data_IF_894951061604
#
_entry.id   IF_894951061604
#
_cell.length_a   1.000
_cell.length_b   1.000
_cell.length_c   1.000
_cell.angle_alpha   90.00
_cell.angle_beta   90.00
_cell.angle_gamma   90.00
#
_symmetry.space_group_name_H-M   'P 1'
#
loop_
_entity.id
_entity.type
_entity.pdbx_description
1 polymer ?
#
# COMPACT_ATOMS: atom_id res chain seq x y z
N UNK A 1 -11.32 -11.09 21.34
CA UNK A 1 -12.77 -10.68 20.17
C UNK A 1 -11.66 -10.86 18.88
N UNK A 2 -11.72 -11.85 18.07
CA UNK A 2 -11.85 -11.92 16.67
C UNK A 2 -11.92 -11.29 15.80
N UNK A 3 -10.95 -10.64 15.20
CA UNK A 3 -11.35 -9.34 13.91
C UNK A 3 -11.66 -10.50 12.86
N UNK A 4 -12.94 -10.45 12.92
CA UNK A 4 -13.17 -11.55 11.36
C UNK A 4 -12.70 -10.70 9.67
N UNK A 5 -11.58 -11.26 9.52
CA UNK A 5 -10.74 -11.01 8.28
C UNK A 5 -11.84 -10.95 6.75
N UNK A 6 -12.39 -9.38 6.56
CA UNK A 6 -13.05 -9.61 5.67
C UNK A 6 -12.87 -10.34 4.51
N UNK A 7 -13.72 -10.62 3.75
CA UNK A 7 -13.51 -11.12 1.92
C UNK A 7 -13.20 -10.07 1.37
N UNK A 8 -11.85 -10.09 0.60
CA UNK A 8 -11.33 -8.85 0.05
C UNK A 8 -12.23 -9.37 -1.42
N UNK A 9 -12.64 -10.11 -1.66
CA UNK A 9 -13.25 -10.50 -3.08
C UNK A 9 -14.50 -10.15 -3.46
N UNK A 10 -14.48 -8.94 -3.87
CA UNK A 10 -16.46 -8.38 -4.40
C UNK A 10 -16.57 -8.66 -5.70
N UNK A 11 -17.74 -8.71 -5.77
CA UNK A 11 -18.45 -9.11 -7.25
C UNK A 11 -17.92 -8.39 -8.17
N UNK A 12 -18.36 -6.56 -7.35
CA UNK A 12 -18.39 -5.21 -7.97
C UNK A 12 -16.47 -5.00 -8.54
N UNK A 13 -16.20 -5.59 -8.08
CA UNK A 13 -14.28 -5.18 -8.46
C UNK A 13 -13.76 -6.42 -9.80
N UNK A 14 -14.72 -7.24 -10.14
CA UNK A 14 -14.39 -8.23 -11.08
C UNK A 14 -13.94 -7.24 -12.78
N UNK A 15 -13.39 -7.88 -13.30
CA UNK A 15 -12.72 -7.39 -14.41
C UNK A 15 -12.75 -8.21 -15.67
N UNK A 16 -13.45 -7.76 -16.76
CA UNK A 16 -13.90 -8.65 -18.33
C UNK A 16 -14.67 -10.14 -18.12
N UNK A 17 -15.69 -9.95 -16.91
CA UNK A 17 -16.65 -10.71 -16.73
C UNK A 17 -18.25 -9.81 -16.65
N UNK A 18 -18.97 -10.39 -17.79
CA UNK A 18 -20.22 -9.85 -17.02
C UNK A 18 -20.78 -10.66 -15.61
N UNK A 19 -21.36 -8.88 -14.89
CA UNK A 19 -21.68 -8.94 -13.49
C UNK A 19 -23.09 -10.57 -13.66
N UNK A 20 -23.54 -10.54 -14.90
CA UNK A 20 -24.67 -11.49 -15.10
C UNK A 20 -24.00 -13.04 -15.06
N UNK A 21 -22.88 -12.92 -15.44
CA UNK A 21 -22.20 -14.45 -15.99
C UNK A 21 -21.21 -14.74 -15.01
N UNK A 22 -21.42 -14.41 -13.94
CA UNK A 22 -20.98 -14.68 -12.24
C UNK A 22 -21.77 -15.34 -11.46
N UNK A 23 -22.29 -16.88 -12.04
CA UNK A 23 -23.08 -17.95 -11.36
C UNK A 23 -22.89 -17.78 -10.18
N UNK A 24 -24.17 -18.03 -9.35
CA UNK A 24 -24.33 -17.97 -7.85
C UNK A 24 -23.71 -19.11 -7.38
N UNK A 25 -23.25 -20.07 -8.22
CA UNK A 25 -22.55 -21.32 -7.53
C UNK A 25 -21.01 -20.76 -7.79
N UNK A 26 -20.23 -19.66 -7.58
CA UNK A 26 -19.46 -19.06 -7.00
C UNK A 26 -18.84 -18.56 -6.32
N UNK A 27 -20.08 -18.39 -5.35
CA UNK A 27 -20.73 -17.59 -3.96
C UNK A 27 -20.49 -18.34 -3.02
N UNK A 28 -20.48 -17.88 -1.99
CA UNK A 28 -20.37 -18.42 -0.58
C UNK A 28 -21.78 -18.41 0.05
N UNK A 29 -21.99 -19.64 0.32
CA UNK A 29 -23.86 -19.82 0.56
C UNK A 29 -23.79 -19.28 2.67
N UNK A 30 -22.85 -18.83 2.92
CA UNK A 30 -22.30 -18.19 4.62
C UNK A 30 -22.80 -16.41 4.08
N UNK A 31 -21.49 -15.62 3.01
CA UNK A 31 -20.93 -14.53 3.20
C UNK A 31 -21.72 -13.85 1.77
N UNK A 32 -22.24 -14.58 0.97
CA UNK A 32 -22.69 -13.78 -0.42
C UNK A 32 -21.97 -13.40 -1.00
N UNK A 33 -20.76 -13.74 -0.52
CA UNK A 33 -19.55 -12.89 -1.52
C UNK A 33 -18.66 -14.40 -2.13
N UNK A 34 -17.77 -13.80 -3.39
CA UNK A 34 -17.00 -14.97 -3.99
C UNK A 34 -16.09 -15.71 -3.30
N UNK A 35 -16.24 -17.23 -3.59
CA UNK A 35 -15.84 -18.22 -2.29
C UNK A 35 -13.88 -17.98 -2.33
N UNK A 36 -13.37 -17.82 -1.12
CA UNK A 36 -12.13 -18.02 -1.06
C UNK A 36 -11.61 -19.26 -0.01
N UNK A 37 -10.64 -19.98 -1.05
CA UNK A 37 -10.31 -21.49 -0.71
C UNK A 37 -11.66 -22.57 -0.17
N UNK A 38 -12.26 -22.52 -1.56
CA UNK A 38 -13.56 -22.91 -1.10
C UNK A 38 -13.80 -24.42 -0.80
N UNK A 39 -14.93 -24.75 0.06
CA UNK A 39 -15.40 -25.75 0.61
C UNK A 39 -16.48 -26.25 -0.12
N UNK A 40 -16.60 -27.52 -0.76
CA UNK A 40 -17.94 -28.22 -1.26
C UNK A 40 -18.57 -28.95 -0.31
N UNK A 41 -20.19 -28.66 0.03
CA UNK A 41 -20.91 -30.02 1.07
C UNK A 41 -20.97 -30.84 -0.09
N UNK A 42 -20.72 -32.48 0.51
CA UNK A 42 -20.96 -33.31 -0.15
C UNK A 42 -22.32 -33.83 -1.30
N UNK A 43 -23.08 -33.43 0.00
CA UNK A 43 -24.52 -33.73 -0.01
C UNK A 43 -25.66 -32.84 -1.12
N UNK A 44 -25.49 -31.47 -0.73
CA UNK A 44 -26.14 -30.33 -1.48
C UNK A 44 -24.90 -29.81 -2.34
N UNK A 45 -24.09 -29.87 -2.68
CA UNK A 45 -22.79 -29.55 -3.72
C UNK A 45 -23.02 -27.67 -3.11
N UNK A 46 -23.25 -27.17 -2.19
CA UNK A 46 -23.03 -25.86 -1.83
C UNK A 46 -21.50 -25.47 -1.57
N UNK A 47 -20.98 -24.20 -1.71
CA UNK A 47 -19.59 -23.89 -1.57
C UNK A 47 -19.77 -22.85 -0.76
N UNK A 48 -18.79 -22.99 0.14
CA UNK A 48 -18.20 -22.02 1.60
C UNK A 48 -16.75 -21.12 1.51
N UNK A 49 -16.67 -20.28 2.03
CA UNK A 49 -15.55 -19.89 1.96
C UNK A 49 -14.87 -20.88 3.10
N UNK A 50 -13.73 -20.92 3.33
CA UNK A 50 -12.95 -22.16 4.44
C UNK A 50 -13.22 -21.54 5.66
N UNK A 51 -12.53 -20.20 5.82
CA UNK A 51 -13.33 -18.98 7.20
C UNK A 51 -14.57 -19.20 7.29
N UNK A 52 -15.44 -18.95 6.38
CA UNK A 52 -17.15 -19.44 7.37
C UNK A 52 -17.34 -20.19 7.81
N UNK A 53 -16.98 -21.69 6.85
CA UNK A 53 -17.65 -22.51 7.21
C UNK A 53 -16.96 -23.35 8.22
N UNK A 54 -15.75 -23.09 8.97
CA UNK A 54 -15.39 -23.14 10.05
C UNK A 54 -15.37 -22.53 10.94
N UNK A 55 -15.83 -21.56 11.06
CA UNK A 55 -16.67 -20.46 12.17
C UNK A 55 -17.73 -21.07 12.48
N UNK A 56 -18.80 -21.20 10.91
CA UNK A 56 -20.32 -21.86 11.50
C UNK A 56 -20.09 -23.05 12.31
N UNK A 57 -19.08 -23.93 11.70
CA UNK A 57 -18.92 -25.31 12.91
C UNK A 57 -18.47 -24.96 14.38
N UNK A 58 -17.81 -24.29 14.57
CA UNK A 58 -17.24 -23.66 15.78
C UNK A 58 -18.60 -22.87 16.64
N UNK A 59 -19.80 -22.32 15.92
CA UNK A 59 -20.67 -21.97 16.50
C UNK A 59 -21.75 -22.82 16.80
N UNK A 60 -22.24 -23.79 16.01
CA UNK A 60 -23.53 -24.60 15.87
C UNK A 60 -23.07 -26.05 15.80
N UNK A 61 -22.02 -26.50 16.80
CA UNK A 61 -21.84 -27.59 16.79
C UNK A 61 -22.15 -28.47 15.83
N UNK A 62 -21.39 -28.47 14.57
CA UNK A 62 -21.30 -29.30 13.48
C UNK A 62 -22.98 -30.52 12.97
N UNK A 63 -23.82 -30.44 13.70
CA UNK A 63 -24.91 -31.09 13.39
C UNK A 63 -25.57 -30.70 11.49
N UNK A 64 -25.67 -29.50 11.52
CA UNK A 64 -26.50 -29.12 9.90
C UNK A 64 -25.32 -28.74 9.29
N UNK A 65 -25.74 -28.30 7.60
CA UNK A 65 -25.32 -28.26 6.54
C UNK A 65 -25.88 -26.04 6.75
N UNK A 66 -25.26 -25.28 6.70
CA UNK A 66 -25.70 -24.09 6.97
C UNK A 66 -26.63 -23.79 5.94
N UNK A 67 -26.59 -24.43 4.82
CA UNK A 67 -27.95 -24.34 3.14
C UNK A 67 -29.59 -25.08 3.94
N UNK A 68 -28.82 -26.35 3.92
CA UNK A 68 -30.01 -27.59 3.49
C UNK A 68 -30.10 -28.83 3.75
N UNK A 69 -28.85 -29.07 4.31
CA UNK A 69 -28.86 -31.06 4.52
C UNK A 69 -29.01 -31.02 6.30
N UNK A 70 -30.11 -31.75 6.82
CA UNK A 70 -30.58 -32.26 8.11
C UNK A 70 -29.95 -33.00 8.64
N UNK A 71 -28.65 -34.02 7.93
CA UNK A 71 -27.75 -34.61 8.93
C UNK A 71 -26.75 -35.14 8.75
N UNK A 72 -25.74 -35.44 8.66
CA UNK A 72 -24.53 -36.32 8.40
C UNK A 72 -23.80 -35.75 6.81
N UNK A 73 -23.80 -34.30 7.56
CA UNK A 73 -22.64 -33.53 5.89
C UNK A 73 -21.74 -33.47 6.23
N UNK A 74 -20.69 -33.53 4.89
CA UNK A 74 -19.26 -33.70 5.15
C UNK A 74 -18.98 -32.49 4.59
N UNK A 75 -17.33 -31.70 4.19
CA UNK A 75 -16.95 -30.83 3.03
C UNK A 75 -15.99 -31.59 2.40
N UNK A 76 -16.34 -31.55 1.18
CA UNK A 76 -15.14 -31.91 0.14
C UNK A 76 -14.30 -30.61 -0.54
N UNK A 77 -12.96 -30.83 -0.94
CA UNK A 77 -12.64 -29.81 -2.05
C UNK A 77 -13.61 -29.73 -2.99
N UNK A 78 -13.95 -28.66 -3.63
CA UNK A 78 -14.46 -28.33 -4.69
C UNK A 78 -14.31 -28.87 -5.79
N UNK A 79 -15.06 -29.30 -6.67
CA UNK A 79 -14.59 -29.80 -8.29
C UNK A 79 -13.31 -28.89 -8.94
N UNK A 80 -12.24 -29.54 -9.45
CA UNK A 80 -11.43 -28.83 -10.12
C UNK A 80 -11.31 -28.14 -11.40
N UNK A 81 -13.04 -28.22 -11.79
CA UNK A 81 -13.55 -27.26 -13.17
C UNK A 81 -13.74 -26.13 -12.31
N UNK A 82 -14.32 -26.04 -10.91
CA UNK A 82 -14.73 -25.37 -9.78
C UNK A 82 -13.43 -23.88 -9.98
N UNK A 83 -12.35 -24.66 -9.00
CA UNK A 83 -11.24 -24.15 -8.36
C UNK A 83 -10.14 -23.41 -10.03
N UNK A 84 -10.77 -24.06 -11.26
CA UNK A 84 -9.76 -23.22 -12.20
C UNK A 84 -10.90 -22.10 -12.83
N UNK A 85 -12.33 -21.84 -12.42
CA UNK A 85 -12.91 -20.99 -12.76
C UNK A 85 -12.19 -19.53 -11.81
N UNK A 86 -12.49 -20.19 -10.42
CA UNK A 86 -11.73 -19.32 -9.91
C UNK A 86 -10.20 -18.64 -9.69
N UNK A 87 -9.60 -19.20 -10.27
CA UNK A 87 -8.17 -19.37 -10.40
C UNK A 87 -7.72 -18.01 -11.27
N UNK A 88 -9.09 -17.99 -12.66
CA UNK A 88 -9.06 -17.26 -13.33
C UNK A 88 -9.90 -15.53 -13.18
N UNK A 89 -10.16 -15.87 -12.25
CA UNK A 89 -11.01 -14.41 -12.06
C UNK A 89 -10.23 -13.60 -11.61
N UNK A 90 -10.49 -12.48 -12.47
CA UNK A 90 -9.98 -11.40 -12.58
C UNK A 90 -10.31 -9.85 -11.20
N UNK A 91 -9.78 -9.26 -10.65
CA UNK A 91 -10.35 -8.50 -9.24
C UNK A 91 -9.43 -6.76 -9.78
N UNK A 92 -10.39 -6.21 -9.84
CA UNK A 92 -9.34 -4.57 -9.41
C UNK A 92 -9.00 -4.63 -8.38
N UNK A 93 -7.72 -3.88 -8.24
CA UNK A 93 -6.77 -3.37 -7.15
C UNK A 93 -8.12 -2.34 -6.34
N UNK A 94 -7.97 -2.11 -4.76
CA UNK A 94 -8.86 -1.31 -4.22
C UNK A 94 -7.63 -0.37 -3.98
N UNK A 95 -6.60 -0.29 -3.95
CA UNK A 95 -5.58 0.51 -3.65
C UNK A 95 -5.28 1.63 -4.71
N UNK A 96 -5.59 2.74 -4.52
CA UNK A 96 -5.44 4.22 -5.53
C UNK A 96 -4.09 4.13 -6.36
N UNK A 97 -4.41 4.11 -7.50
CA UNK A 97 -3.42 4.27 -8.33
C UNK A 97 -2.91 3.04 -9.38
N UNK A 98 -3.73 1.97 -8.72
CA UNK A 98 -3.15 0.43 -9.09
C UNK A 98 -4.51 0.06 -10.13
N UNK A 99 -3.67 0.32 -11.00
CA UNK A 99 -4.37 -0.49 -12.41
C UNK A 99 -4.28 -1.89 -13.04
N UNK A 100 -3.53 -2.36 -12.29
CA UNK A 100 -3.35 -3.95 -12.78
C UNK A 100 -4.11 -4.66 -12.01
N UNK A 101 -4.89 -5.60 -12.70
CA UNK A 101 -5.89 -6.59 -12.20
C UNK A 101 -5.02 -7.56 -11.31
N UNK A 102 -5.85 -8.50 -10.16
CA UNK A 102 -5.10 -9.51 -9.40
C UNK A 102 -5.93 -10.62 -9.56
N UNK A 103 -5.42 -11.54 -9.54
CA UNK A 103 -6.14 -12.85 -9.17
C UNK A 103 -6.31 -13.31 -7.90
N UNK A 104 -7.34 -14.59 -7.57
CA UNK A 104 -7.12 -15.18 -6.19
C UNK A 104 -5.85 -15.92 -5.75
N UNK A 105 -5.36 -16.52 -6.69
CA UNK A 105 -3.63 -17.07 -6.31
C UNK A 105 -2.70 -15.76 -6.13
N UNK A 106 -2.59 -14.40 -6.80
CA UNK A 106 -1.17 -13.64 -7.04
C UNK A 106 -1.89 -12.60 -5.54
N UNK A 107 -3.14 -12.61 -4.90
CA UNK A 107 -4.16 -11.25 -4.57
C UNK A 107 -3.03 -10.96 -3.29
N UNK A 108 -1.90 -11.94 -2.48
CA UNK A 108 -1.03 -12.01 -1.38
C UNK A 108 -0.11 -10.98 -1.86
N UNK A 109 0.83 -11.45 -3.08
CA UNK A 109 1.67 -10.65 -3.26
C UNK A 109 1.38 -9.59 -4.49
N UNK A 110 0.19 -9.39 -4.64
CA UNK A 110 -0.07 -7.63 -5.10
C UNK A 110 -0.46 -7.07 -4.07
N UNK A 111 -1.03 -7.27 -2.92
CA UNK A 111 -1.20 -6.72 -1.86
C UNK A 111 0.18 -6.38 -0.98
N UNK A 112 1.15 -7.08 -1.30
CA UNK A 112 2.56 -6.66 -1.09
C UNK A 112 3.11 -5.55 -1.61
N UNK A 113 2.53 -5.37 -3.29
CA UNK A 113 3.19 -4.34 -3.87
C UNK A 113 2.30 -2.92 -3.92
N UNK A 114 0.82 -3.21 -3.51
CA UNK A 114 -0.19 -2.27 -3.44
C UNK A 114 -0.59 -2.47 -2.15
N UNK A 115 -0.49 -1.75 -0.93
CA UNK A 115 -1.31 -2.07 0.54
C UNK A 115 -2.03 -1.41 -0.08
N UNK A 116 -3.68 -1.86 0.48
CA UNK A 116 -4.71 -0.98 0.34
C UNK A 116 -4.62 -0.11 1.58
N UNK A 117 -5.07 1.39 1.06
CA UNK A 117 -4.86 2.45 2.09
C UNK A 117 -5.40 2.40 3.54
N UNK A 118 -5.93 1.23 3.75
CA UNK A 118 -6.15 0.92 5.46
C UNK A 118 -4.93 0.22 5.95
N UNK A 119 -3.97 -0.11 4.99
CA UNK A 119 -2.46 -0.68 5.39
C UNK A 119 -1.75 0.31 5.79
N UNK A 120 -2.02 1.15 6.84
CA UNK A 120 -0.53 2.77 7.19
C UNK A 120 0.93 1.75 6.86
N UNK A 121 1.04 2.83 5.97
CA UNK A 121 2.61 2.41 6.16
C UNK A 121 2.92 3.38 6.87
N UNK A 122 4.19 2.93 8.01
CA UNK A 122 4.95 3.91 9.11
C UNK A 122 5.80 4.41 8.23
N UNK A 123 6.40 5.65 8.21
CA UNK A 123 7.25 6.54 7.58
C UNK A 123 7.95 7.09 9.32
N UNK A 124 8.78 6.03 9.94
CA UNK A 124 9.97 6.46 10.81
C UNK A 124 10.87 7.46 10.57
N UNK A 125 11.06 8.13 11.63
CA UNK A 125 11.98 9.25 11.26
C UNK A 125 13.08 9.32 12.47
N UNK A 126 14.14 9.05 12.84
CA UNK A 126 14.81 9.62 13.81
C UNK A 126 15.19 11.11 13.85
N UNK A 127 14.71 11.94 15.09
CA UNK A 127 14.88 13.36 15.16
C UNK A 127 15.99 13.36 15.93
N UNK A 128 17.49 14.00 15.31
CA UNK A 128 18.62 14.37 17.05
C UNK A 128 18.10 15.17 17.28
N UNK A 129 18.02 15.50 18.33
CA UNK A 129 18.25 16.92 19.26
C UNK A 129 18.34 18.22 18.26
N UNK A 130 19.19 18.43 17.27
CA UNK A 130 19.33 19.20 16.70
C UNK A 130 19.05 19.56 15.17
N UNK A 131 17.58 18.36 15.25
CA UNK A 131 16.44 18.59 14.50
C UNK A 131 17.40 17.88 13.19
N UNK A 132 18.00 17.40 12.70
CA UNK A 132 18.68 16.80 12.35
C UNK A 132 17.74 15.33 11.50
N UNK A 133 17.08 15.18 10.57
CA UNK A 133 16.29 14.16 10.03
C UNK A 133 17.29 13.09 9.52
N UNK A 134 17.60 11.85 9.86
CA UNK A 134 18.05 10.55 9.96
C UNK A 134 16.74 9.66 9.12
N UNK A 135 17.24 8.93 8.18
CA UNK A 135 16.50 7.69 7.58
C UNK A 135 16.36 6.27 8.51
N UNK A 136 15.55 5.92 8.97
CA UNK A 136 15.76 4.67 9.79
C UNK A 136 16.05 3.53 8.39
N UNK A 137 17.09 2.38 9.19
CA UNK A 137 17.33 1.47 7.70
C UNK A 137 16.06 0.73 7.90
N UNK A 138 15.77 0.08 6.90
CA UNK A 138 14.51 -1.07 6.53
C UNK A 138 13.82 -1.94 7.23
N UNK A 139 15.24 -2.80 7.75
CA UNK A 139 15.25 -3.81 8.77
C UNK A 139 14.78 -3.47 10.18
N UNK A 140 14.90 -2.35 10.51
CA UNK A 140 15.03 -1.71 11.56
C UNK A 140 13.11 -0.95 11.63
N UNK A 141 12.77 -0.73 10.46
CA UNK A 141 11.36 -0.04 10.25
C UNK A 141 10.37 -1.19 10.51
N UNK A 142 10.94 -2.68 9.84
CA UNK A 142 10.21 -3.91 9.82
C UNK A 142 10.48 -4.48 10.84
N UNK A 143 11.60 -3.98 12.26
CA UNK A 143 11.52 -4.77 13.09
C UNK A 143 10.17 -4.12 14.32
N UNK A 144 10.29 -2.80 14.12
CA UNK A 144 9.45 -1.78 14.78
C UNK A 144 8.20 -1.70 14.59
N UNK A 145 7.53 -2.54 13.27
CA UNK A 145 6.05 -2.84 13.00
C UNK A 145 6.02 -3.93 13.29
N UNK A 146 6.90 -5.20 13.55
CA UNK A 146 6.78 -6.32 14.20
C UNK A 146 5.87 -6.42 15.91
N UNK A 147 6.83 -5.24 16.48
CA UNK A 147 6.68 -5.17 17.62
C UNK A 147 5.54 -4.44 17.74
N UNK A 148 4.87 -3.57 16.93
CA UNK A 148 4.12 -2.60 16.91
C UNK A 148 2.71 -3.79 17.38
N UNK A 149 2.57 -4.46 15.97
CA UNK A 149 1.50 -5.82 16.28
C UNK A 149 1.12 -6.56 16.66
N UNK A 150 2.43 -6.74 18.12
CA UNK A 150 2.32 -7.86 18.86
C UNK A 150 1.79 -6.88 20.02
N UNK A 151 1.52 -5.61 20.04
CA UNK A 151 1.36 -4.67 20.91
C UNK A 151 2.30 -4.73 22.29
N UNK A 152 3.60 -4.64 22.40
CA UNK A 152 4.82 -4.77 23.05
C UNK A 152 4.93 -3.43 22.54
N UNK A 153 4.49 -2.74 24.01
CA UNK A 153 4.14 -1.49 24.54
C UNK A 153 5.92 -0.60 24.56
N UNK A 154 6.65 -0.98 25.57
CA UNK A 154 7.86 -0.89 25.53
C UNK A 154 8.84 -1.79 25.71
N UNK A 155 10.15 -1.91 24.40
CA UNK A 155 11.57 -2.63 24.34
C UNK A 155 12.54 -1.78 24.29
N UNK A 156 13.60 -3.01 24.07
CA UNK A 156 14.70 -2.65 23.88
C UNK A 156 15.27 -2.59 22.27
N UNK A 157 16.11 -2.40 21.94
CA UNK A 157 16.43 -2.89 20.44
C UNK A 157 18.07 -1.94 20.09
N UNK A 158 19.15 -2.35 19.64
CA UNK A 158 20.19 -2.30 19.78
C UNK A 158 20.29 -1.52 17.54
N UNK A 159 20.65 -0.37 17.54
CA UNK A 159 20.98 0.22 16.16
C UNK A 159 22.14 0.93 16.44
N UNK A 160 22.68 0.52 15.67
CA UNK A 160 24.34 0.95 15.59
C UNK A 160 25.52 0.64 16.22
N UNK A 161 25.28 -0.77 17.65
CA UNK A 161 26.03 -0.86 18.49
C UNK A 161 25.37 0.04 20.05
N UNK A 162 24.18 1.11 19.69
CA UNK A 162 23.79 1.80 20.59
C UNK A 162 22.51 0.98 21.37
N UNK A 163 22.03 1.22 22.66
CA UNK A 163 20.62 0.88 22.92
C UNK A 163 20.08 1.73 23.20
N UNK A 164 18.38 1.67 22.69
CA UNK A 164 17.34 2.72 22.62
C UNK A 164 16.50 1.48 23.14
N UNK A 165 15.46 2.54 24.30
CA UNK A 165 14.47 2.04 24.34
C UNK A 165 13.09 2.61 23.82
N UNK A 166 12.54 1.82 22.89
CA UNK A 166 11.05 2.22 22.21
C UNK A 166 10.16 2.14 22.68
N UNK A 167 9.32 2.99 22.64
CA UNK A 167 8.20 3.46 23.69
C UNK A 167 6.67 3.57 22.82
N UNK A 168 5.75 3.05 22.60
CA UNK A 168 4.84 2.95 21.79
C UNK A 168 3.79 3.84 22.80
N UNK A 169 3.74 3.48 23.61
CA UNK A 169 2.52 3.99 24.90
C UNK A 169 1.92 4.84 24.53
N UNK A 170 2.31 5.87 23.62
CA UNK A 170 1.61 6.72 22.66
C UNK A 170 1.04 6.19 21.19
N UNK A 171 -0.48 6.57 20.88
CA UNK A 171 -0.75 5.79 19.73
C UNK A 171 -0.54 6.73 18.47
N UNK A 172 0.12 7.88 18.85
CA UNK A 172 0.74 8.89 17.96
C UNK A 172 1.83 9.09 17.71
N UNK A 173 2.67 8.77 18.37
CA UNK A 173 3.96 8.77 19.11
C UNK A 173 4.73 7.63 19.06
N UNK A 174 6.21 7.18 18.49
CA UNK A 174 7.17 6.60 19.05
C UNK A 174 8.44 6.82 19.79
N UNK A 175 8.41 7.20 20.69
CA UNK A 175 9.23 7.08 21.77
C UNK A 175 10.91 6.45 21.33
N UNK A 176 12.07 7.22 21.33
CA UNK A 176 13.07 6.01 21.93
C UNK A 176 14.47 7.02 22.43
N UNK A 177 14.38 6.32 23.76
CA UNK A 177 15.51 6.69 24.17
C UNK A 177 16.74 6.63 24.42
N UNK A 178 18.17 6.63 24.54
CA UNK A 178 19.51 6.66 24.55
C UNK A 178 19.85 5.84 25.77
N UNK A 179 20.00 4.18 25.64
CA UNK A 179 20.42 4.40 27.36
C UNK A 179 21.57 4.77 28.02
N UNK A 180 22.62 5.18 27.53
CA UNK A 180 23.76 5.29 27.59
C UNK A 180 24.18 6.68 28.39
N UNK A 181 23.26 7.78 28.04
CA UNK A 181 23.71 9.07 28.73
C UNK A 181 22.20 9.63 29.43
N UNK A 182 21.29 8.99 29.64
CA UNK A 182 19.83 9.75 29.27
C UNK A 182 19.24 10.88 28.95
N UNK A 183 20.20 10.89 27.50
CA UNK A 183 19.87 11.65 26.40
C UNK A 183 18.84 10.84 25.68
N UNK A 184 17.84 12.18 25.79
CA UNK A 184 16.43 12.51 25.30
C UNK A 184 16.54 12.33 23.79
N UNK A 185 16.79 10.76 22.94
CA UNK A 185 16.23 11.37 21.49
C UNK A 185 15.04 11.29 21.60
N UNK A 186 14.28 12.11 20.77
CA UNK A 186 12.63 11.81 20.32
C UNK A 186 12.42 11.24 19.08
N UNK A 187 12.32 10.13 18.66
CA UNK A 187 11.69 9.44 17.75
C UNK A 187 10.50 10.37 17.35
N UNK A 188 10.40 11.08 16.18
CA UNK A 188 9.15 11.29 15.69
C UNK A 188 8.50 10.55 14.89
N UNK A 189 7.45 9.92 15.14
CA UNK A 189 6.54 9.31 14.33
C UNK A 189 5.97 10.46 13.58
N UNK A 190 5.96 10.05 12.35
CA UNK A 190 5.45 10.89 11.25
C UNK A 190 3.98 10.52 11.71
N UNK A 191 2.80 11.40 12.11
CA UNK A 191 1.51 11.36 12.03
C UNK A 191 1.45 10.48 10.74
N UNK A 192 0.30 10.06 10.67
CA UNK A 192 -0.57 9.63 9.39
C UNK A 192 -0.16 10.61 7.96
N UNK A 193 0.20 9.98 7.34
CA UNK A 193 0.20 10.28 5.97
C UNK A 193 -0.53 10.13 5.49
N UNK A 194 -1.91 10.85 5.33
CA UNK A 194 -2.71 10.73 4.36
C UNK A 194 -1.95 9.98 3.03
N UNK A 195 -2.40 8.91 2.99
CA UNK A 195 -1.73 7.26 1.88
C UNK A 195 -1.43 8.30 1.11
N UNK A 196 -0.16 8.68 0.60
CA UNK A 196 0.91 9.11 -0.28
C UNK A 196 -0.06 8.59 -1.49
N UNK A 197 -0.66 9.76 -1.94
CA UNK A 197 -1.47 9.51 -3.37
C UNK A 197 -0.43 8.83 -4.36
N UNK A 198 -0.44 7.92 -4.98
CA UNK A 198 0.35 7.06 -5.34
C UNK A 198 1.11 7.47 -6.33
N UNK A 199 2.40 8.30 -5.78
CA UNK A 199 3.20 9.07 -6.93
C UNK A 199 3.09 8.34 -8.19
N UNK A 200 2.03 8.71 -9.45
CA UNK A 200 2.14 8.28 -10.17
C UNK A 200 3.15 8.79 -11.41
N UNK A 201 4.02 9.66 -11.04
CA UNK A 201 4.73 10.08 -11.62
C UNK A 201 6.31 11.23 -10.50
N UNK A 202 7.21 10.87 -11.38
CA UNK A 202 8.49 11.27 -10.63
C UNK A 202 8.51 12.48 -11.40
N UNK A 203 9.00 14.07 -11.04
CA UNK A 203 9.91 15.02 -11.59
C UNK A 203 11.42 14.87 -11.07
N UNK A 204 12.39 15.00 -12.72
CA UNK A 204 13.70 14.87 -12.31
C UNK A 204 14.04 15.96 -12.99
N UNK A 205 15.12 16.59 -12.54
CA UNK A 205 16.08 17.71 -12.89
C UNK A 205 17.37 17.55 -13.55
N UNK A 206 17.98 17.71 -14.49
CA UNK A 206 19.35 17.91 -14.74
C UNK A 206 20.20 18.74 -14.17
N UNK A 207 20.91 17.90 -13.18
CA UNK A 207 22.61 18.71 -12.32
C UNK A 207 23.54 18.24 -13.05
N UNK A 208 23.42 19.85 -13.86
CA UNK A 208 24.96 20.56 -14.84
C UNK A 208 26.17 20.21 -14.17
N UNK A 209 26.32 20.48 -12.89
CA UNK A 209 27.62 20.34 -12.11
C UNK A 209 27.81 19.10 -11.93
N UNK A 210 27.03 18.49 -11.88
CA UNK A 210 27.26 16.60 -11.35
C UNK A 210 27.29 15.56 -12.70
N UNK A 211 27.08 16.60 -14.17
CA UNK A 211 26.12 15.79 -15.50
C UNK A 211 25.27 14.74 -14.82
N UNK A 212 24.05 14.87 -14.38
CA UNK A 212 23.68 13.49 -13.79
C UNK A 212 21.96 14.03 -13.40
N UNK A 213 20.67 13.53 -13.65
CA UNK A 213 19.59 13.42 -13.15
C UNK A 213 19.50 13.16 -12.04
N UNK A 214 18.51 14.36 -11.20
CA UNK A 214 18.45 14.15 -9.66
C UNK A 214 16.92 14.09 -9.97
N UNK A 215 16.35 13.15 -8.78
CA UNK A 215 14.68 13.61 -8.17
C UNK A 215 14.60 14.95 -7.56
N UNK A 216 13.52 15.29 -7.65
CA UNK A 216 12.60 16.44 -6.73
C UNK A 216 12.46 15.78 -5.37
N UNK A 217 12.45 16.52 -4.16
CA UNK A 217 12.04 16.19 -2.84
C UNK A 217 10.40 15.39 -3.25
N UNK A 218 9.90 14.78 -2.43
CA UNK A 218 8.49 14.40 -2.41
C UNK A 218 7.14 15.76 -1.91
N UNK A 219 7.91 16.45 -1.61
CA UNK A 219 6.94 18.04 -1.49
C UNK A 219 7.03 18.26 -2.85
N UNK A 220 8.11 18.71 -3.27
CA UNK A 220 8.11 19.61 -4.89
C UNK A 220 7.40 18.84 -5.64
N UNK A 221 7.81 17.35 -5.53
CA UNK A 221 7.47 16.58 -6.75
C UNK A 221 5.95 16.70 -6.86
N UNK A 222 5.15 16.90 -5.60
CA UNK A 222 3.68 17.26 -5.41
C UNK A 222 3.18 18.19 -5.91
N UNK A 223 3.96 19.07 -6.05
CA UNK A 223 3.98 20.99 -5.81
C UNK A 223 4.05 20.62 -7.60
N UNK A 224 5.36 20.09 -8.53
CA UNK A 224 5.23 20.25 -9.89
C UNK A 224 3.89 19.31 -10.50
N UNK A 225 3.19 18.15 -9.88
CA UNK A 225 2.46 17.68 -10.39
C UNK A 225 1.41 18.24 -10.46
N UNK A 226 0.88 19.12 -9.25
CA UNK A 226 -0.13 19.65 -9.78
C UNK A 226 -0.28 21.24 -10.63
N UNK A 227 1.06 22.14 -10.64
CA UNK A 227 1.30 23.18 -11.50
C UNK A 227 1.44 21.96 -13.18
N UNK A 228 1.75 21.40 -13.21
CA UNK A 228 1.89 20.59 -14.52
C UNK A 228 0.10 20.09 -14.86
N UNK A 229 -0.56 19.37 -14.36
CA UNK A 229 -2.17 19.01 -14.31
C UNK A 229 -2.66 20.45 -14.74
N UNK A 230 -2.48 21.54 -14.13
CA UNK A 230 -3.03 22.97 -14.42
C UNK A 230 -2.38 23.54 -15.68
N UNK A 231 -1.15 22.99 -15.98
CA UNK A 231 -0.93 23.68 -17.75
C UNK A 231 -1.52 22.60 -18.52
N UNK A 232 -1.77 21.53 -18.37
CA UNK A 232 -1.94 20.41 -19.20
C UNK A 232 -3.96 20.65 -19.29
N UNK A 233 -4.28 21.31 -18.57
CA UNK A 233 -6.18 21.74 -18.66
C UNK A 233 -6.01 23.02 -19.55
N UNK A 234 -4.52 24.21 -19.73
CA UNK A 234 -5.01 25.04 -20.15
C UNK A 234 -3.57 25.74 -20.82
N UNK A 235 -2.75 24.52 -21.57
CA UNK A 235 -1.55 24.67 -22.14
C UNK A 235 -1.16 25.76 -23.33
N UNK A 236 -2.10 26.87 -23.25
CA UNK A 236 -2.04 28.02 -24.05
C UNK A 236 -1.87 29.40 -23.32
N UNK A 237 -1.89 29.06 -22.26
CA UNK A 237 -1.98 30.05 -20.82
C UNK A 237 -0.43 30.66 -20.66
N UNK A 238 -0.56 32.02 -20.91
CA UNK A 238 0.45 32.17 -20.40
C UNK A 238 1.41 32.60 -18.88
N UNK A 239 0.20 31.38 -17.83
CA UNK A 239 0.99 31.23 -16.86
C UNK A 239 1.94 30.88 -16.49
N UNK A 240 2.78 31.12 -15.59
CA UNK A 240 4.07 31.14 -14.87
C UNK A 240 3.90 30.49 -13.56
N UNK A 241 4.70 29.12 -13.50
CA UNK A 241 4.62 28.66 -12.12
C UNK A 241 6.04 28.43 -11.13
N UNK A 242 5.86 29.15 -10.23
CA UNK A 242 7.03 29.36 -9.64
C UNK A 242 7.03 28.62 -8.04
N UNK A 243 8.47 27.96 -7.75
CA UNK A 243 9.00 27.14 -7.18
C UNK A 243 10.31 27.61 -6.32
N UNK A 244 10.39 28.09 -4.63
CA UNK A 244 11.34 27.91 -3.77
C UNK A 244 12.31 26.65 -3.86
N UNK A 245 13.25 26.63 -4.23
CA UNK A 245 13.82 25.41 -4.30
C UNK A 245 15.16 25.55 -2.97
N UNK A 246 15.60 25.04 -1.66
CA UNK A 246 16.60 25.41 -1.33
C UNK A 246 16.61 27.06 -1.05
N UNK A 247 17.07 27.81 -1.04
CA UNK A 247 17.42 29.73 -1.09
C UNK A 247 17.00 30.48 -2.19
N UNK A 248 16.58 29.30 -3.61
CA UNK A 248 16.50 29.71 -4.79
C UNK A 248 15.37 30.08 -4.87
N UNK A 249 14.61 30.89 -5.72
CA UNK A 249 13.40 30.98 -6.72
C UNK A 249 12.95 30.50 -7.98
N UNK A 250 12.45 29.51 -8.20
CA UNK A 250 12.55 28.74 -9.67
C UNK A 250 11.27 29.28 -10.81
N UNK A 251 11.46 29.45 -11.74
CA UNK A 251 10.01 29.68 -12.81
C UNK A 251 10.55 28.15 -13.44
N UNK A 252 9.09 27.75 -13.64
CA UNK A 252 8.96 26.57 -14.12
C UNK A 252 8.63 26.57 -16.00
N UNK A 253 8.93 26.45 -16.78
CA UNK A 253 8.48 26.80 -18.15
C UNK A 253 8.31 25.23 -18.32
N UNK A 254 6.81 24.69 -18.47
CA UNK A 254 6.55 23.28 -18.86
C UNK A 254 6.34 22.74 -20.10
N UNK A 255 6.11 24.10 -21.73
CA UNK A 255 5.79 24.01 -22.51
C UNK A 255 7.57 23.59 -23.42
N UNK A 256 8.62 24.48 -22.40
CA UNK A 256 9.64 23.75 -22.77
C UNK A 256 10.64 22.21 -22.09
N UNK A 257 10.11 22.04 -20.50
CA UNK A 257 10.54 21.54 -19.99
C UNK A 257 11.45 21.71 -19.24
N UNK A 258 11.58 23.08 -19.24
CA UNK A 258 12.87 24.18 -18.42
C UNK A 258 12.45 24.23 -16.58
N UNK A 259 13.10 24.17 -16.27
CA UNK A 259 13.83 25.15 -15.01
C UNK A 259 14.39 26.26 -14.64
N UNK A 260 13.95 27.31 -14.23
CA UNK A 260 14.44 28.32 -14.88
C UNK A 260 15.39 29.07 -13.55
N UNK A 261 16.17 29.13 -12.84
CA UNK A 261 16.38 30.17 -11.56
C UNK A 261 16.46 31.71 -11.77
N UNK A 262 15.95 32.11 -11.08
CA UNK A 262 15.11 33.76 -11.56
C UNK A 262 16.23 34.64 -11.46
N UNK A 263 17.25 34.72 -10.19
CA UNK A 263 18.29 35.26 -10.11
C UNK A 263 19.30 35.44 -11.24
N UNK A 264 19.64 34.09 -11.79
CA UNK A 264 20.43 34.18 -12.71
C UNK A 264 20.20 33.95 -14.43
N UNK A 265 19.25 33.33 -14.56
CA UNK A 265 18.53 33.08 -16.00
C UNK A 265 18.66 31.80 -16.08
N UNK A 266 20.00 30.87 -15.13
CA UNK A 266 19.83 29.89 -15.40
C UNK A 266 19.03 28.40 -15.80
N UNK A 267 19.09 28.10 -16.86
CA UNK A 267 18.45 26.96 -17.31
C UNK A 267 18.89 25.37 -17.07
N UNK A 268 17.67 24.59 -16.62
CA UNK A 268 17.79 23.40 -16.88
C UNK A 268 17.00 22.73 -17.20
N UNK A 269 17.21 21.23 -17.64
CA UNK A 269 16.37 20.50 -17.93
C UNK A 269 15.45 19.92 -16.66
N UNK A 270 13.78 19.65 -17.19
CA UNK A 270 13.14 19.03 -16.25
C UNK A 270 12.37 17.73 -16.94
N UNK A 271 12.26 16.55 -16.57
CA UNK A 271 11.19 15.90 -16.87
C UNK A 271 10.72 14.80 -16.16
N UNK A 272 9.33 14.47 -16.50
CA UNK A 272 8.27 13.85 -15.70
C UNK A 272 8.11 12.48 -15.99
N UNK A 273 8.68 11.49 -15.58
CA UNK A 273 8.77 10.40 -15.50
C UNK A 273 7.98 9.46 -15.04
N UNK A 274 7.12 8.38 -15.57
CA UNK A 274 6.41 7.42 -14.84
C UNK A 274 6.81 6.63 -13.51
N UNK A 275 6.64 6.28 -12.76
CA UNK A 275 7.17 5.33 -11.56
C UNK A 275 6.90 4.25 -12.09
N UNK A 276 7.27 3.80 -13.30
CA UNK A 276 7.26 2.35 -12.97
C UNK A 276 7.89 1.77 -11.66
N UNK A 277 6.60 0.88 -11.51
CA UNK A 277 7.41 -0.20 -10.30
C UNK A 277 8.18 -1.36 -10.87
N UNK A 278 9.27 -1.54 -10.85
CA UNK A 278 10.44 -2.28 -11.29
C UNK A 278 10.27 -3.05 -11.18
N UNK A 279 9.45 -3.91 -10.05
CA UNK A 279 8.95 -5.21 -9.99
C UNK A 279 9.03 -6.65 -10.63
N UNK A 280 9.00 -5.93 -12.38
CA UNK A 280 8.31 -6.83 -13.21
C UNK A 280 9.97 -7.10 -14.39
N UNK A 281 10.64 -7.01 -14.29
CA UNK A 281 12.02 -6.99 -15.14
C UNK A 281 13.14 -8.00 -14.24
N UNK A 282 12.96 -8.85 -13.13
CA UNK A 282 13.72 -9.93 -12.94
C UNK A 282 13.25 -11.31 -12.99
N UNK A 283 12.62 -11.83 -14.27
CA UNK A 283 12.42 -13.08 -14.56
C UNK A 283 12.12 -13.07 -16.17
N UNK A 284 13.69 -12.55 -16.95
CA UNK A 284 13.84 -13.12 -18.86
C UNK A 284 15.07 -13.61 -18.92
#
# INVERSE_FOLDING_TARGET
>A
MNTIEENPFQEDQLVGFNSKDITMELMCGICFEISVQASECVQCGQIFCEICINDYKKKNKISKCPTCCNDGWSLKKPHKVYQKILSRLQFKCQSPGCLSPYTIDNFKSHEHLYPNENQIMYEFILLSEQGVKSELDQSLIKYLEKKYQNNEKIFNHYVQNQRYTFDFSNHNSLKATKCQNNEQCTIIRKQHSKPQTLIKYRWIWYNNDQQKWELYNPEQNQILNQYYETFIQNPDSNQKFYLKIFDFDYEFDFKQLHQIRISTNFRRSIFRSQVFNRQRFIQS
#
